data_IF_967988298526
#
_entry.id   IF_967988298526
#
_cell.length_a   1.000
_cell.length_b   1.000
_cell.length_c   1.000
_cell.angle_alpha   90.00
_cell.angle_beta   90.00
_cell.angle_gamma   90.00
#
_symmetry.space_group_name_H-M   'P 1'
#
loop_
_entity.id
_entity.type
_entity.pdbx_description
1 polymer ?
#
# COMPACT_ATOMS: atom_id res chain seq x y z
N UNK A 1 -15.86 16.87 22.08
CA UNK A 1 -15.32 15.32 21.71
C UNK A 1 -14.56 15.43 20.24
N UNK A 2 -13.21 14.42 20.43
CA UNK A 2 -12.23 14.82 19.26
C UNK A 2 -12.64 13.67 17.98
N UNK A 3 -12.61 14.49 17.00
CA UNK A 3 -13.02 13.55 15.85
C UNK A 3 -12.65 14.02 14.43
N UNK A 4 -11.24 14.20 14.26
CA UNK A 4 -10.51 13.79 13.34
C UNK A 4 -9.13 12.74 14.05
N UNK A 5 -8.50 11.71 12.92
CA UNK A 5 -7.19 10.77 13.61
C UNK A 5 -6.79 11.74 11.94
N UNK A 6 -5.64 12.85 12.36
CA UNK A 6 -4.75 12.75 11.33
C UNK A 6 -3.38 12.62 11.41
N UNK A 7 -2.72 11.99 10.67
CA UNK A 7 -1.27 11.44 10.37
C UNK A 7 -0.43 12.66 10.71
N UNK A 8 0.55 12.72 11.43
CA UNK A 8 1.23 13.74 11.42
C UNK A 8 2.51 13.88 10.55
N UNK A 9 2.12 14.48 9.52
CA UNK A 9 2.71 14.79 8.27
C UNK A 9 2.02 15.60 7.44
N UNK A 10 2.83 17.08 6.61
CA UNK A 10 2.23 17.70 5.86
C UNK A 10 1.86 17.58 4.44
N UNK A 11 0.68 18.16 4.07
CA UNK A 11 0.23 17.81 2.68
C UNK A 11 0.72 18.65 1.94
N UNK A 12 1.28 18.66 0.27
CA UNK A 12 1.14 19.41 -0.73
C UNK A 12 0.93 18.41 -2.10
N UNK A 13 -0.80 19.09 -2.34
CA UNK A 13 -0.73 18.33 -4.31
C UNK A 13 -0.37 19.28 -5.08
N UNK A 14 -0.19 18.22 -6.39
CA UNK A 14 0.08 18.13 -7.44
C UNK A 14 -0.06 17.48 -8.53
N UNK A 15 -1.39 17.34 -8.99
CA UNK A 15 -1.72 16.33 -10.58
C UNK A 15 -0.64 16.56 -11.67
N UNK A 16 -1.06 15.08 -12.59
CA UNK A 16 -0.82 14.86 -13.34
C UNK A 16 0.21 14.34 -14.24
N UNK A 17 -0.42 13.45 -15.23
CA UNK A 17 0.71 12.45 -15.74
C UNK A 17 0.42 12.50 -17.71
N UNK A 18 1.76 12.59 -18.31
CA UNK A 18 0.97 12.36 -19.59
C UNK A 18 1.87 10.66 -20.05
N UNK A 19 1.29 10.10 -21.43
CA UNK A 19 1.15 9.01 -21.32
C UNK A 19 2.36 8.20 -22.13
N UNK A 20 3.01 6.71 -21.59
CA UNK A 20 3.24 6.02 -21.77
C UNK A 20 3.98 5.86 -23.53
N UNK A 21 5.00 6.32 -23.56
CA UNK A 21 5.88 5.64 -25.13
C UNK A 21 6.75 4.40 -24.27
N UNK A 22 6.28 3.29 -25.66
CA UNK A 22 6.81 2.21 -25.90
C UNK A 22 8.03 2.56 -26.65
N UNK A 23 9.57 2.79 -26.15
CA UNK A 23 11.06 2.77 -27.09
C UNK A 23 11.27 1.35 -27.34
N UNK A 24 10.95 1.53 -28.37
CA UNK A 24 12.11 0.16 -28.90
C UNK A 24 13.35 0.38 -29.12
N UNK A 25 14.34 0.04 -28.91
CA UNK A 25 15.78 0.51 -29.27
C UNK A 25 16.57 -0.43 -28.96
N UNK A 26 17.27 -0.69 -30.37
CA UNK A 26 18.35 -1.32 -30.88
C UNK A 26 19.88 -1.07 -29.92
N UNK A 27 20.41 -2.02 -29.23
CA UNK A 27 21.70 -1.82 -28.75
C UNK A 27 22.53 -1.38 -29.97
N UNK A 28 23.54 -0.61 -30.06
CA UNK A 28 24.98 -0.05 -30.34
C UNK A 28 25.90 0.07 -29.65
N UNK A 29 27.07 -1.03 -29.98
CA UNK A 29 28.60 -0.59 -28.82
C UNK A 29 29.11 0.75 -29.15
N UNK A 30 29.67 0.97 -28.25
CA UNK A 30 30.67 2.08 -28.85
C UNK A 30 31.82 1.67 -27.51
N UNK A 31 32.88 1.42 -27.99
CA UNK A 31 34.00 0.83 -27.12
C UNK A 31 35.07 2.09 -27.04
N UNK A 32 35.40 1.76 -25.51
CA UNK A 32 35.92 2.96 -24.84
C UNK A 32 35.91 3.06 -23.07
N UNK A 33 35.13 2.67 -22.64
CA UNK A 33 35.34 2.59 -21.47
C UNK A 33 35.92 1.07 -20.76
N UNK A 34 36.70 1.10 -19.54
CA UNK A 34 36.74 -0.42 -18.84
C UNK A 34 36.05 -1.40 -18.54
N UNK A 35 35.75 -2.25 -19.34
CA UNK A 35 34.69 -3.39 -20.00
C UNK A 35 33.61 -3.93 -19.01
N UNK A 36 34.39 -3.55 -17.98
CA UNK A 36 34.24 -4.57 -16.93
C UNK A 36 33.31 -3.24 -15.67
N UNK A 37 33.81 -2.24 -15.83
CA UNK A 37 33.00 -1.09 -15.08
C UNK A 37 31.17 -0.34 -15.77
N UNK A 38 31.56 -0.56 -17.43
CA UNK A 38 30.74 -0.27 -18.04
C UNK A 38 29.70 -1.86 -17.53
N UNK A 39 29.75 -2.57 -17.66
CA UNK A 39 28.73 -4.07 -17.15
C UNK A 39 27.86 -3.39 -16.08
N UNK A 40 28.96 -2.90 -14.82
CA UNK A 40 28.00 -2.87 -13.87
C UNK A 40 27.50 -1.60 -14.11
N UNK A 41 27.35 -0.67 -14.82
CA UNK A 41 26.81 0.92 -14.97
C UNK A 41 25.43 0.27 -15.66
N UNK A 42 25.41 -0.81 -16.96
CA UNK A 42 24.73 -1.05 -17.76
C UNK A 42 23.74 -1.91 -16.81
N UNK A 43 24.24 -2.96 -15.64
CA UNK A 43 23.20 -3.65 -14.95
C UNK A 43 22.31 -2.76 -13.86
N UNK A 44 22.97 -1.73 -13.50
CA UNK A 44 22.28 -0.73 -12.50
C UNK A 44 21.05 -0.15 -13.41
N UNK A 45 21.80 0.74 -14.71
CA UNK A 45 20.40 1.11 -15.37
C UNK A 45 19.43 0.43 -15.92
N UNK A 46 20.25 -0.75 -15.96
CA UNK A 46 18.50 -1.98 -16.28
C UNK A 46 17.80 -2.24 -15.24
N UNK A 47 18.25 -2.25 -14.42
CA UNK A 47 17.51 -2.49 -12.78
C UNK A 47 16.65 -0.76 -12.35
N UNK A 48 17.29 0.54 -12.83
CA UNK A 48 16.59 1.35 -12.15
C UNK A 48 15.03 1.78 -13.95
N UNK A 49 15.21 1.04 -14.61
CA UNK A 49 13.89 1.04 -15.47
C UNK A 49 12.86 -0.06 -15.09
N UNK A 50 13.06 -0.93 -13.85
CA UNK A 50 12.17 -1.71 -13.39
C UNK A 50 10.99 -1.25 -12.26
N UNK A 51 10.04 -1.49 -11.90
CA UNK A 51 9.00 -0.39 -11.43
C UNK A 51 9.54 0.52 -10.23
N UNK A 52 10.41 -0.72 -9.27
CA UNK A 52 10.79 0.15 -8.20
C UNK A 52 12.00 1.36 -8.49
N UNK A 53 12.39 1.22 -9.82
CA UNK A 53 14.02 2.36 -9.81
C UNK A 53 14.72 1.17 -9.04
N UNK A 54 15.69 2.24 -8.93
CA UNK A 54 16.88 1.33 -9.21
C UNK A 54 18.16 2.90 -8.97
N UNK A 55 17.90 3.84 -8.31
CA UNK A 55 18.84 4.65 -8.66
C UNK A 55 20.69 4.67 -8.37
N UNK A 56 21.07 5.75 -9.06
CA UNK A 56 22.21 5.15 -8.83
C UNK A 56 23.20 5.64 -8.10
N UNK A 57 23.89 4.98 -7.37
CA UNK A 57 24.56 6.04 -5.93
C UNK A 57 26.21 5.19 -6.40
N UNK A 58 26.98 5.11 -5.44
CA UNK A 58 28.39 4.37 -5.10
C UNK A 58 28.32 3.08 -4.33
N UNK A 59 27.46 3.43 -3.32
CA UNK A 59 26.63 2.21 -2.16
C UNK A 59 25.86 0.99 -3.33
N UNK A 60 25.01 1.37 -3.97
CA UNK A 60 24.78 0.18 -4.78
C UNK A 60 25.72 -0.24 -6.32
N UNK A 61 25.88 0.45 -6.43
CA UNK A 61 27.53 -0.39 -7.72
C UNK A 61 28.71 -1.25 -6.70
N UNK A 62 28.76 -0.70 -5.28
CA UNK A 62 29.80 -1.81 -4.10
C UNK A 62 28.68 -3.03 -3.99
N UNK A 63 27.31 -2.80 -3.84
CA UNK A 63 26.84 -3.95 -3.80
C UNK A 63 27.13 -5.01 -4.94
N UNK A 64 26.51 -4.70 -6.01
CA UNK A 64 26.49 -4.77 -7.74
C UNK A 64 27.79 -5.37 -7.85
N UNK A 65 28.99 -5.33 -7.25
CA UNK A 65 30.44 -5.62 -7.40
C UNK A 65 30.43 -7.02 -6.64
N UNK A 66 29.76 -7.04 -5.34
CA UNK A 66 29.69 -8.12 -4.25
C UNK A 66 28.80 -9.24 -4.54
N UNK A 67 27.39 -9.16 -5.46
CA UNK A 67 27.25 -10.06 -5.88
C UNK A 67 26.98 -10.91 -7.53
N UNK A 68 27.54 -9.73 -7.77
CA UNK A 68 27.71 -10.59 -9.32
C UNK A 68 29.51 -10.56 -9.69
N UNK A 69 29.57 -11.23 -10.59
CA UNK A 69 30.92 -10.88 -11.37
C UNK A 69 30.60 -9.92 -12.46
N UNK A 70 31.54 -9.40 -13.83
CA UNK A 70 31.30 -8.99 -14.73
C UNK A 70 30.56 -9.28 -15.78
N UNK A 71 30.55 -11.06 -15.67
CA UNK A 71 30.37 -11.40 -17.17
C UNK A 71 28.47 -11.54 -17.11
N UNK A 72 28.11 -11.88 -15.17
CA UNK A 72 27.19 -11.84 -14.65
C UNK A 72 26.27 -10.31 -14.66
N UNK A 73 26.87 -9.64 -14.36
CA UNK A 73 25.76 -8.28 -14.33
C UNK A 73 25.92 -7.56 -15.65
N UNK A 74 26.61 -8.31 -16.82
CA UNK A 74 26.88 -7.86 -18.38
C UNK A 74 25.59 -8.73 -18.80
N UNK A 75 25.12 -10.17 -18.82
CA UNK A 75 23.82 -11.20 -18.87
C UNK A 75 22.87 -10.66 -18.34
N UNK A 76 23.11 -10.01 -16.27
CA UNK A 76 21.41 -9.05 -15.81
C UNK A 76 21.33 -8.20 -16.62
N UNK A 77 22.11 -7.19 -16.92
CA UNK A 77 21.40 -6.14 -17.79
C UNK A 77 20.64 -6.47 -19.40
N UNK A 78 21.14 -7.49 -19.82
CA UNK A 78 20.20 -7.72 -21.16
C UNK A 78 19.12 -8.66 -20.82
N UNK A 79 18.47 -8.62 -19.88
CA UNK A 79 17.40 -9.64 -19.82
C UNK A 79 15.93 -8.92 -19.12
N UNK A 80 15.15 -9.44 -19.45
CA UNK A 80 13.63 -8.72 -19.49
C UNK A 80 13.32 -8.51 -18.31
N UNK A 81 13.00 -7.87 -17.25
CA UNK A 81 11.58 -7.50 -16.43
C UNK A 81 10.53 -8.44 -16.76
N UNK A 82 9.68 -8.58 -17.77
CA UNK A 82 8.59 -9.48 -17.86
C UNK A 82 9.32 -10.90 -18.13
N UNK A 83 8.59 -11.96 -17.56
CA UNK A 83 8.66 -13.28 -17.79
C UNK A 83 8.35 -13.33 -18.76
N UNK A 84 9.79 -14.14 -20.00
CA UNK A 84 9.83 -14.88 -21.32
C UNK A 84 10.60 -15.95 -21.03
N UNK A 85 9.93 -16.76 -22.34
CA UNK A 85 10.46 -18.23 -22.48
C UNK A 85 12.19 -18.46 -22.58
N UNK A 86 12.66 -19.48 -21.73
CA UNK A 86 14.29 -19.85 -22.04
C UNK A 86 14.53 -19.77 -24.09
N UNK A 87 13.79 -20.11 -24.60
CA UNK A 87 13.91 -20.45 -26.02
C UNK A 87 13.67 -19.21 -26.91
N UNK A 88 12.91 -18.02 -26.22
CA UNK A 88 13.03 -16.63 -26.47
C UNK A 88 14.04 -15.75 -26.54
N UNK A 89 14.74 -16.11 -25.20
CA UNK A 89 15.80 -15.31 -24.92
C UNK A 89 16.93 -15.52 -25.88
N UNK A 90 17.17 -17.12 -25.52
CA UNK A 90 18.11 -17.35 -26.24
C UNK A 90 18.32 -16.98 -27.54
N UNK A 91 16.99 -16.48 -28.19
CA UNK A 91 17.36 -16.06 -29.79
C UNK A 91 17.93 -14.16 -29.77
N UNK A 92 16.89 -13.84 -28.71
CA UNK A 92 17.36 -12.09 -28.85
C UNK A 92 18.26 -12.51 -27.86
N UNK A 93 18.97 -12.63 -27.17
CA UNK A 93 20.27 -12.84 -27.10
C UNK A 93 21.73 -13.14 -27.68
N UNK A 94 20.92 -13.81 -28.46
CA UNK A 94 22.21 -14.73 -29.67
C UNK A 94 22.82 -15.96 -28.94
N UNK A 95 22.42 -16.30 -27.74
CA UNK A 95 23.40 -17.33 -26.88
C UNK A 95 22.67 -18.74 -27.64
N UNK A 96 23.33 -20.02 -27.46
CA UNK A 96 23.15 -21.09 -27.60
C UNK A 96 22.19 -21.26 -26.02
N UNK A 97 21.00 -22.07 -26.64
CA UNK A 97 19.95 -22.18 -25.70
C UNK A 97 20.62 -23.06 -24.08
N UNK A 98 21.62 -23.99 -24.53
CA UNK A 98 22.17 -25.09 -23.23
C UNK A 98 22.48 -23.68 -22.19
N UNK A 99 23.63 -22.89 -23.47
CA UNK A 99 24.76 -21.70 -22.54
C UNK A 99 24.10 -21.17 -21.53
N UNK A 100 23.20 -20.41 -22.38
CA UNK A 100 21.81 -19.40 -21.62
C UNK A 100 21.46 -20.19 -20.09
N UNK A 101 20.89 -20.97 -20.66
CA UNK A 101 19.80 -22.25 -19.32
C UNK A 101 20.84 -22.59 -18.01
N UNK A 102 22.09 -22.60 -18.11
CA UNK A 102 23.53 -22.74 -17.15
C UNK A 102 23.76 -21.53 -16.49
N UNK A 103 23.89 -20.17 -17.21
CA UNK A 103 24.40 -19.05 -17.00
C UNK A 103 22.95 -18.15 -16.19
N UNK A 104 21.75 -18.48 -17.05
CA UNK A 104 20.95 -18.17 -16.20
C UNK A 104 20.35 -18.65 -15.31
N UNK A 105 20.62 -19.97 -14.87
CA UNK A 105 20.20 -20.75 -13.86
C UNK A 105 21.32 -20.39 -12.35
N UNK A 106 22.29 -20.43 -12.75
CA UNK A 106 23.46 -19.71 -11.27
C UNK A 106 22.97 -18.17 -11.07
N UNK A 107 22.49 -17.69 -11.79
CA UNK A 107 21.71 -16.28 -11.61
C UNK A 107 20.40 -16.48 -10.80
N UNK A 108 19.67 -16.91 -11.11
CA UNK A 108 18.66 -17.68 -10.43
C UNK A 108 18.81 -17.90 -9.01
N UNK A 109 19.94 -18.77 -9.07
CA UNK A 109 20.51 -19.68 -7.97
C UNK A 109 20.80 -18.33 -6.85
N UNK A 110 21.45 -17.20 -7.14
CA UNK A 110 21.67 -16.65 -6.70
C UNK A 110 20.96 -14.91 -6.12
N UNK A 111 19.71 -15.74 -6.69
CA UNK A 111 18.41 -14.99 -6.52
C UNK A 111 18.24 -13.56 -7.27
N UNK A 112 18.66 -13.26 -8.49
CA UNK A 112 19.30 -12.59 -9.52
C UNK A 112 18.31 -12.65 -10.33
N UNK A 113 17.55 -13.43 -10.83
CA UNK A 113 16.58 -13.98 -11.79
C UNK A 113 15.66 -14.41 -11.09
N UNK A 114 14.36 -14.36 -11.57
CA UNK A 114 13.17 -15.42 -11.29
C UNK A 114 13.59 -16.30 -12.21
N UNK A 115 12.84 -17.62 -12.38
CA UNK A 115 12.75 -18.70 -12.75
C UNK A 115 11.43 -19.57 -12.63
N UNK A 116 10.44 -19.36 -13.04
CA UNK A 116 9.08 -19.25 -12.88
C UNK A 116 8.96 -20.36 -14.23
N UNK A 117 8.27 -22.15 -13.51
CA UNK A 117 7.21 -23.11 -14.05
C UNK A 117 6.23 -22.58 -14.47
N UNK A 118 5.71 -22.68 -15.98
CA UNK A 118 4.37 -22.96 -16.57
C UNK A 118 3.92 -23.64 -17.70
N UNK A 119 3.46 -24.35 -17.13
CA UNK A 119 3.12 -25.81 -18.27
C UNK A 119 4.21 -26.13 -18.52
N UNK A 120 5.40 -26.46 -17.40
CA UNK A 120 6.25 -27.20 -17.41
C UNK A 120 7.31 -26.65 -18.56
N UNK A 121 7.47 -25.26 -18.97
CA UNK A 121 8.16 -24.76 -19.94
C UNK A 121 8.82 -23.34 -18.50
N UNK A 122 9.92 -22.96 -18.65
CA UNK A 122 10.80 -22.02 -18.28
C UNK A 122 10.50 -21.03 -18.23
N UNK A 123 10.04 -19.54 -17.29
CA UNK A 123 10.35 -18.27 -17.59
C UNK A 123 11.21 -17.50 -16.77
N UNK A 124 12.02 -16.43 -17.63
CA UNK A 124 13.00 -15.74 -16.67
C UNK A 124 12.61 -14.35 -16.93
N UNK A 125 12.89 -13.85 -15.65
CA UNK A 125 13.07 -12.54 -16.19
C UNK A 125 14.04 -11.27 -14.58
N UNK A 126 14.24 -10.63 -15.11
CA UNK A 126 15.46 -9.56 -13.95
C UNK A 126 14.58 -9.46 -12.80
N UNK A 127 14.99 -9.49 -11.66
CA UNK A 127 14.47 -9.68 -10.74
C UNK A 127 14.99 -7.78 -10.10
N UNK A 128 13.92 -7.31 -9.38
CA UNK A 128 13.77 -5.69 -9.04
C UNK A 128 15.08 -5.66 -7.14
N UNK A 129 14.89 -4.91 -7.04
CA UNK A 129 15.80 -4.46 -5.68
C UNK A 129 14.96 -5.02 -4.89
N UNK A 130 14.10 -4.45 -4.71
CA UNK A 130 13.05 -4.96 -3.05
C UNK A 130 12.20 -5.31 -4.00
N UNK A 131 11.24 -6.83 -3.15
CA UNK A 131 10.95 -7.38 -3.46
C UNK A 131 11.47 -8.45 -4.53
N UNK A 132 12.87 -8.51 -4.46
CA UNK A 132 14.07 -9.29 -5.37
C UNK A 132 14.84 -9.56 -4.85
N UNK A 133 16.49 -9.29 -5.36
CA UNK A 133 17.59 -10.00 -5.27
C UNK A 133 17.84 -9.38 -3.66
N UNK A 134 17.38 -8.43 -3.00
CA UNK A 134 17.64 -7.71 -1.95
C UNK A 134 16.77 -8.44 -0.58
N UNK A 135 15.65 -9.33 -0.39
CA UNK A 135 15.16 -10.17 -0.06
C UNK A 135 15.85 -11.60 -0.07
N UNK A 136 16.09 -11.88 -1.32
CA UNK A 136 16.84 -13.35 -1.34
C UNK A 136 17.94 -13.61 -1.03
N UNK A 137 18.73 -12.21 -1.48
CA UNK A 137 19.86 -12.54 -0.29
C UNK A 137 19.64 -12.76 1.21
N UNK A 138 18.98 -11.51 1.85
CA UNK A 138 18.54 -11.76 2.93
C UNK A 138 17.79 -13.07 4.07
N UNK A 139 17.11 -13.60 2.97
CA UNK A 139 16.20 -14.81 3.22
C UNK A 139 16.63 -16.13 3.53
N UNK A 140 17.87 -15.98 2.86
CA UNK A 140 18.63 -17.45 2.74
C UNK A 140 19.19 -17.88 4.42
N UNK A 141 18.82 -18.92 4.37
CA UNK A 141 19.22 -19.53 5.95
C UNK A 141 20.68 -19.86 5.94
N UNK A 142 21.10 -20.13 4.54
CA UNK A 142 22.62 -21.30 4.34
C UNK A 142 23.28 -19.62 3.35
N UNK A 143 24.31 -20.45 2.92
CA UNK A 143 25.28 -18.93 2.43
C UNK A 143 25.97 -20.04 1.24
N UNK A 144 25.71 -20.39 0.05
CA UNK A 144 26.16 -21.12 -0.94
C UNK A 144 27.06 -20.41 -1.69
N UNK A 145 27.39 -19.23 -1.48
CA UNK A 145 28.23 -18.28 -2.55
C UNK A 145 29.01 -17.31 -1.47
N UNK A 146 29.26 -18.00 -0.23
CA UNK A 146 30.11 -17.44 0.82
C UNK A 146 29.76 -15.71 0.46
N UNK A 147 28.95 -14.82 0.15
CA UNK A 147 28.71 -13.87 0.41
C UNK A 147 28.66 -12.93 1.93
N UNK A 148 29.29 -11.93 1.74
CA UNK A 148 29.43 -11.47 2.86
C UNK A 148 28.22 -10.69 3.61
N UNK A 149 27.54 -11.61 4.09
CA UNK A 149 26.01 -10.84 4.35
C UNK A 149 26.55 -9.93 5.61
N UNK A 150 27.18 -9.35 6.54
CA UNK A 150 27.18 -7.98 7.53
C UNK A 150 27.69 -7.09 6.35
N UNK A 151 28.07 -7.37 5.65
CA UNK A 151 28.87 -5.90 4.82
C UNK A 151 27.97 -5.81 4.32
N UNK A 152 27.16 -6.40 3.15
CA UNK A 152 25.92 -6.40 2.49
C UNK A 152 24.88 -5.75 3.11
N UNK A 153 24.35 -6.51 4.52
CA UNK A 153 22.91 -5.89 5.09
C UNK A 153 23.68 -4.05 5.16
N UNK A 154 25.03 -3.69 5.97
CA UNK A 154 25.37 -2.11 5.71
C UNK A 154 25.24 -1.55 4.72
N UNK A 155 25.58 -1.84 3.98
CA UNK A 155 25.62 -1.33 2.69
C UNK A 155 23.94 -1.21 2.15
N UNK A 156 23.10 -2.18 2.49
CA UNK A 156 22.01 -2.57 1.89
C UNK A 156 21.00 -1.45 3.21
N UNK A 157 21.48 -0.56 4.08
CA UNK A 157 20.93 -0.47 5.23
C UNK A 157 21.00 1.19 5.11
N UNK A 158 22.65 1.58 3.96
CA UNK A 158 23.01 2.52 3.71
C UNK A 158 22.11 3.32 2.34
N UNK A 159 22.08 2.25 1.64
CA UNK A 159 21.82 2.69 0.16
C UNK A 159 20.21 3.04 0.27
N UNK A 160 19.51 2.28 1.17
CA UNK A 160 18.21 2.77 1.49
C UNK A 160 17.75 3.90 2.45
N UNK A 161 18.85 4.25 2.96
CA UNK A 161 18.50 5.29 3.88
C UNK A 161 19.02 6.41 3.86
N UNK A 162 20.54 6.62 2.80
CA UNK A 162 21.26 7.32 2.36
C UNK A 162 21.19 8.55 2.87
N UNK A 163 20.03 9.01 1.60
CA UNK A 163 19.21 10.21 0.89
C UNK A 163 18.00 10.27 -0.03
N UNK A 164 17.16 9.15 1.20
CA UNK A 164 16.17 8.73 0.71
C UNK A 164 15.38 8.53 -0.76
N UNK A 165 16.62 7.98 -1.55
CA UNK A 165 16.25 8.49 -3.46
C UNK A 165 15.63 7.08 -3.61
N UNK A 166 15.98 5.76 -3.36
CA UNK A 166 15.50 4.78 -2.94
C UNK A 166 14.62 4.28 -2.41
N UNK A 167 14.28 4.57 -1.43
CA UNK A 167 12.75 4.52 -0.35
C UNK A 167 11.78 5.40 -1.19
N UNK A 168 12.25 6.70 -1.24
CA UNK A 168 11.18 7.89 -2.25
C UNK A 168 10.44 6.72 -3.55
N UNK A 169 11.69 6.22 -4.34
CA UNK A 169 11.57 5.40 -5.97
C UNK A 169 10.30 4.01 -5.68
N UNK A 170 10.70 3.58 -4.46
CA UNK A 170 10.05 2.72 -4.00
C UNK A 170 8.51 2.74 -3.74
N UNK A 171 8.49 3.89 -2.33
CA UNK A 171 7.20 3.82 -1.94
C UNK A 171 6.49 5.09 -2.24
N UNK A 172 7.00 6.33 -2.86
CA UNK A 172 6.55 7.99 -3.05
C UNK A 172 6.30 7.94 -4.43
N UNK A 173 6.76 6.91 -5.42
CA UNK A 173 6.64 7.29 -6.81
C UNK A 173 5.24 7.46 -7.67
N UNK A 174 4.15 6.95 -7.04
CA UNK A 174 2.73 6.84 -7.28
C UNK A 174 1.92 6.10 -6.10
N UNK A 175 0.53 6.14 -6.48
CA UNK A 175 -0.85 5.96 -5.77
C UNK A 175 -0.99 4.36 -5.35
N UNK A 176 -0.27 3.64 -6.23
CA UNK A 176 -0.12 2.37 -6.49
C UNK A 176 1.02 1.30 -5.00
N UNK A 177 0.68 0.67 -4.31
CA UNK A 177 1.84 0.77 -3.40
C UNK A 177 2.28 -0.73 -3.34
N UNK A 178 3.75 -1.29 -3.25
CA UNK A 178 3.97 -2.79 -3.30
C UNK A 178 3.45 -3.40 -1.95
N UNK A 179 2.66 -3.29 -0.94
CA UNK A 179 1.96 -4.46 -0.18
C UNK A 179 1.09 -3.44 0.88
N UNK A 180 -0.08 -3.96 1.57
CA UNK A 180 -1.05 -3.42 2.07
C UNK A 180 -1.37 -3.98 3.32
N UNK A 181 -1.58 -3.75 4.80
CA UNK A 181 -1.64 -4.11 5.86
C UNK A 181 -3.29 -4.77 5.62
N UNK A 182 -2.93 -6.10 6.55
CA UNK A 182 -4.23 -6.96 6.89
C UNK A 182 -4.70 -6.84 7.99
N UNK A 183 -5.98 -6.95 7.82
CA UNK A 183 -7.08 -6.70 9.36
C UNK A 183 -6.63 -7.54 9.97
N UNK A 184 -6.56 -7.43 11.49
CA UNK A 184 -6.11 -8.00 13.04
C UNK A 184 -7.84 -8.96 13.00
N UNK A 185 -7.59 -10.08 12.43
CA UNK A 185 -9.33 -11.03 12.64
C UNK A 185 -10.10 -10.97 13.97
N UNK A 186 -9.00 -10.53 14.47
CA UNK A 186 -9.37 -10.96 16.25
C UNK A 186 -9.82 -9.53 17.22
N UNK A 187 -10.14 -8.50 15.99
CA UNK A 187 -11.06 -7.52 16.49
C UNK A 187 -12.20 -6.83 16.33
N UNK A 188 -12.88 -8.35 15.33
CA UNK A 188 -13.85 -7.67 15.24
C UNK A 188 -14.88 -9.00 16.66
N UNK A 189 -15.72 -8.64 17.54
CA UNK A 189 -16.35 -8.77 18.10
C UNK A 189 -17.03 -10.48 17.99
N UNK A 190 -17.01 -11.54 18.58
CA UNK A 190 -17.84 -12.55 18.12
C UNK A 190 -18.79 -12.68 17.98
N UNK A 191 -19.58 -11.58 18.73
CA UNK A 191 -21.19 -11.43 18.88
C UNK A 191 -21.64 -10.80 17.59
N UNK A 192 -20.79 -10.14 16.65
CA UNK A 192 -21.08 -8.98 15.50
C UNK A 192 -21.23 -10.06 14.82
N UNK A 193 -22.23 -9.99 13.63
CA UNK A 193 -22.86 -9.42 12.55
C UNK A 193 -21.82 -8.98 11.52
N UNK A 194 -21.12 -8.06 11.93
CA UNK A 194 -20.20 -7.62 10.51
C UNK A 194 -18.89 -8.94 10.71
N UNK A 195 -18.62 -9.19 9.21
CA UNK A 195 -17.63 -10.34 8.36
C UNK A 195 -16.76 -9.64 7.98
N UNK A 196 -15.14 -9.85 8.18
CA UNK A 196 -14.26 -9.46 7.42
C UNK A 196 -14.08 -10.05 6.20
N UNK A 197 -14.02 -9.71 5.23
CA UNK A 197 -13.68 -10.37 3.51
C UNK A 197 -12.77 -11.26 3.91
N UNK A 198 -12.94 -12.05 2.77
CA UNK A 198 -11.84 -13.44 2.65
C UNK A 198 -10.72 -13.00 2.39
N UNK A 199 -10.45 -12.15 1.66
CA UNK A 199 -9.36 -11.15 1.08
C UNK A 199 -8.64 -9.79 2.00
N UNK A 200 -9.20 -9.79 2.72
CA UNK A 200 -8.80 -9.20 4.30
C UNK A 200 -8.30 -10.15 5.39
N UNK A 201 -8.47 -11.48 5.29
CA UNK A 201 -7.65 -12.69 6.13
C UNK A 201 -6.57 -13.07 5.77
N UNK A 202 -5.29 -12.77 6.54
CA UNK A 202 -4.38 -13.52 6.89
C UNK A 202 -4.26 -15.15 6.82
N UNK A 203 -5.31 -15.37 7.63
CA UNK A 203 -5.86 -17.20 7.58
C UNK A 203 -5.90 -17.87 6.68
N UNK A 204 -7.11 -17.05 5.87
CA UNK A 204 -7.44 -17.29 4.45
C UNK A 204 -6.67 -17.71 3.30
N UNK A 205 -5.88 -16.71 3.43
CA UNK A 205 -4.53 -16.66 2.63
C UNK A 205 -3.72 -18.15 2.72
N UNK A 206 -3.37 -18.51 4.35
CA UNK A 206 -2.39 -19.47 4.27
C UNK A 206 -3.37 -20.53 4.00
N UNK A 207 -4.78 -20.77 4.28
CA UNK A 207 -5.51 -21.91 3.88
C UNK A 207 -6.06 -22.30 2.48
N UNK A 208 -5.59 -21.28 1.59
CA UNK A 208 -5.96 -21.35 -0.13
C UNK A 208 -5.02 -21.74 -0.31
N UNK A 209 -3.53 -21.08 0.14
CA UNK A 209 -2.47 -21.38 -0.44
C UNK A 209 -2.68 -22.82 -1.29
N UNK A 210 -1.74 -22.82 -2.46
CA UNK A 210 -1.53 -24.47 -3.16
C UNK A 210 -0.15 -24.30 -2.67
N UNK A 211 0.66 -23.66 -2.37
CA UNK A 211 2.32 -23.92 -1.42
C UNK A 211 2.62 -22.69 -0.68
N UNK A 212 3.49 -22.93 0.56
CA UNK A 212 4.05 -22.27 1.50
C UNK A 212 4.90 -22.97 1.43
N UNK A 213 6.07 -21.29 1.96
CA UNK A 213 7.41 -21.12 2.47
C UNK A 213 7.64 -20.56 3.41
N UNK A 214 8.71 -21.14 4.25
CA UNK A 214 9.25 -20.16 5.12
C UNK A 214 10.16 -19.42 5.30
N UNK A 215 10.95 -18.08 5.32
CA UNK A 215 12.56 -17.79 5.38
C UNK A 215 12.67 -16.83 6.48
N UNK A 216 13.84 -16.25 6.52
CA UNK A 216 14.20 -14.93 7.47
C UNK A 216 13.64 -14.01 6.61
N UNK A 217 13.52 -13.17 7.91
CA UNK A 217 12.80 -11.90 7.71
C UNK A 217 14.37 -11.00 6.94
N UNK A 218 13.83 -10.29 5.52
CA UNK A 218 14.94 -9.50 5.12
C UNK A 218 15.15 -8.63 6.03
N UNK A 219 14.37 -7.70 6.33
CA UNK A 219 14.19 -6.57 7.12
C UNK A 219 14.66 -6.56 8.08
N UNK A 220 14.74 -7.58 9.22
CA UNK A 220 14.91 -7.81 10.39
C UNK A 220 16.20 -8.23 10.86
N UNK A 221 17.01 -9.05 9.72
CA UNK A 221 17.76 -9.77 9.47
C UNK A 221 19.11 -8.57 9.61
N UNK A 222 18.67 -8.02 7.87
CA UNK A 222 19.73 -6.90 7.77
C UNK A 222 19.95 -5.91 8.43
N UNK A 223 18.71 -5.64 9.27
CA UNK A 223 18.54 -4.65 10.71
C UNK A 223 19.88 -5.00 11.85
N UNK A 224 19.37 -6.33 12.31
CA UNK A 224 20.40 -6.74 13.24
C UNK A 224 21.95 -6.68 12.68
N UNK A 225 22.55 -6.98 11.73
CA UNK A 225 23.69 -7.39 11.22
C UNK A 225 24.00 -5.81 11.12
N UNK A 226 23.11 -5.09 10.64
CA UNK A 226 24.45 -3.18 10.54
C UNK A 226 23.80 -2.92 11.90
N UNK A 227 23.96 -3.39 13.32
CA UNK A 227 24.26 -3.10 14.05
C UNK A 227 22.19 -2.54 14.88
N UNK A 228 21.40 -2.73 14.67
CA UNK A 228 20.40 -2.22 14.92
C UNK A 228 18.94 -3.61 15.27
N UNK A 229 19.45 -3.79 16.14
CA UNK A 229 18.51 -5.15 16.37
C UNK A 229 17.02 -5.04 16.63
N UNK A 230 16.32 -6.28 16.66
CA UNK A 230 14.87 -5.90 17.13
C UNK A 230 14.65 -5.53 18.17
N UNK A 231 13.67 -4.16 18.55
CA UNK A 231 13.29 -3.86 19.21
C UNK A 231 12.05 -4.33 19.81
N UNK A 232 11.26 -5.88 19.29
CA UNK A 232 10.32 -6.24 19.40
C UNK A 232 10.79 -7.56 19.58
N UNK A 233 12.08 -8.17 20.22
CA UNK A 233 12.48 -9.40 19.97
C UNK A 233 12.26 -10.19 19.02
N UNK A 234 11.33 -9.93 17.88
CA UNK A 234 10.71 -10.83 17.10
C UNK A 234 11.99 -11.79 16.21
N UNK A 235 11.09 -13.40 16.17
CA UNK A 235 11.89 -14.26 15.41
C UNK A 235 12.49 -14.08 14.06
N UNK A 236 13.81 -14.84 13.63
CA UNK A 236 13.84 -14.42 12.08
C UNK A 236 12.93 -15.01 11.48
N UNK A 237 12.71 -16.24 11.66
CA UNK A 237 11.86 -17.36 11.16
C UNK A 237 10.10 -16.49 10.81
N UNK A 238 9.79 -15.53 10.09
CA UNK A 238 8.42 -14.95 10.32
C UNK A 238 7.95 -14.37 8.30
N UNK A 239 9.00 -14.90 7.58
CA UNK A 239 8.43 -14.55 5.89
C UNK A 239 8.09 -15.47 5.39
N UNK A 240 7.05 -15.15 5.16
CA UNK A 240 5.62 -16.44 4.47
C UNK A 240 5.83 -15.79 3.05
N UNK A 241 5.80 -17.05 2.22
CA UNK A 241 5.85 -16.83 0.91
C UNK A 241 4.38 -17.66 0.40
N UNK A 242 3.87 -17.44 -0.93
CA UNK A 242 2.62 -18.45 -0.97
C UNK A 242 3.23 -18.80 -2.84
N UNK A 243 2.24 -19.90 -3.00
CA UNK A 243 1.91 -20.17 -4.54
C UNK A 243 3.15 -20.46 -5.17
N UNK A 244 3.23 -19.73 -6.88
CA UNK A 244 4.37 -20.05 -7.35
C UNK A 244 5.43 -19.55 -6.90
N UNK A 245 5.32 -18.39 -6.12
CA UNK A 245 6.24 -17.21 -5.59
C UNK A 245 7.65 -18.32 -4.71
N UNK A 246 6.67 -19.45 -3.66
CA UNK A 246 6.75 -20.33 -2.74
C UNK A 246 7.85 -21.57 -3.31
N UNK A 247 7.02 -21.90 -4.75
CA UNK A 247 7.62 -22.61 -5.44
C UNK A 247 9.10 -22.35 -5.82
N UNK A 248 8.80 -21.27 -6.69
CA UNK A 248 10.80 -20.76 -6.67
C UNK A 248 11.22 -20.81 -5.84
N UNK A 249 11.26 -19.68 -4.90
CA UNK A 249 12.18 -20.19 -3.51
C UNK A 249 12.27 -21.13 -3.39
N UNK A 250 11.86 -22.32 -2.85
CA UNK A 250 11.96 -23.59 -2.42
C UNK A 250 13.31 -24.03 -3.64
N UNK A 251 12.88 -24.06 -4.94
CA UNK A 251 13.42 -24.66 -5.81
C UNK A 251 14.90 -24.19 -6.00
N UNK A 252 15.31 -22.94 -5.24
CA UNK A 252 16.55 -22.01 -4.85
C UNK A 252 17.18 -22.03 -3.84
N UNK A 253 16.72 -23.06 -3.17
CA UNK A 253 17.33 -23.05 -1.60
C UNK A 253 17.16 -21.74 -0.86
N UNK A 254 16.12 -20.82 -0.90
CA UNK A 254 16.07 -19.75 -0.55
C UNK A 254 15.00 -19.34 0.64
N UNK A 255 14.34 -20.71 0.83
CA UNK A 255 12.75 -20.82 1.64
C UNK A 255 12.69 -22.09 1.85
N UNK A 256 12.41 -22.68 2.88
CA UNK A 256 11.80 -24.02 3.41
C UNK A 256 10.53 -23.77 3.27
N UNK A 257 10.35 -25.38 2.89
CA UNK A 257 8.47 -25.80 2.39
C UNK A 257 8.29 -26.00 3.90
N UNK A 258 6.92 -25.18 4.28
CA UNK A 258 5.94 -25.65 5.69
C UNK A 258 4.63 -26.08 5.67
N UNK A 259 4.09 -26.78 6.48
CA UNK A 259 2.68 -27.20 6.42
C UNK A 259 1.69 -25.27 6.97
N UNK A 260 0.46 -25.78 6.24
CA UNK A 260 -0.50 -24.70 6.64
C UNK A 260 -0.61 -24.55 7.90
N UNK A 261 -0.52 -25.55 8.90
CA UNK A 261 -0.50 -25.56 10.86
C UNK A 261 0.91 -24.76 11.27
N UNK A 262 2.05 -24.78 9.88
CA UNK A 262 3.10 -24.13 10.90
C UNK A 262 2.76 -22.88 10.58
N UNK A 263 2.18 -22.59 8.87
CA UNK A 263 2.08 -20.64 8.75
C UNK A 263 1.05 -20.30 9.77
N UNK A 264 0.10 -21.24 10.09
CA UNK A 264 -0.62 -20.55 10.84
C UNK A 264 -0.45 -20.04 12.50
N UNK A 265 0.47 -21.32 12.72
CA UNK A 265 1.65 -21.01 14.38
C UNK A 265 2.30 -20.10 14.18
N UNK A 266 3.24 -19.54 13.25
CA UNK A 266 3.68 -18.49 12.86
C UNK A 266 3.20 -17.41 13.04
N UNK A 267 1.95 -17.09 12.05
CA UNK A 267 1.30 -16.28 12.20
C UNK A 267 0.28 -15.93 13.35
N UNK A 268 0.01 -16.48 14.26
CA UNK A 268 -0.23 -16.72 15.71
C UNK A 268 0.42 -15.90 16.66
N UNK A 269 2.09 -16.46 16.64
CA UNK A 269 2.98 -15.74 16.98
C UNK A 269 3.40 -14.37 16.97
N UNK A 270 3.40 -14.22 15.56
CA UNK A 270 3.27 -12.89 15.05
C UNK A 270 2.55 -11.69 15.40
N UNK A 271 0.98 -12.21 15.44
CA UNK A 271 -0.21 -11.48 15.65
C UNK A 271 0.27 -11.18 17.45
N UNK A 272 0.38 -12.37 18.57
CA UNK A 272 0.96 -11.84 19.64
C UNK A 272 1.72 -10.81 20.31
N UNK A 273 2.85 -11.22 19.44
CA UNK A 273 4.38 -9.81 19.16
C UNK A 273 3.24 -8.96 18.59
N UNK A 274 2.27 -8.33 18.17
CA UNK A 274 2.01 -7.02 17.81
C UNK A 274 2.65 -6.77 16.37
N UNK A 275 2.99 -7.97 15.89
CA UNK A 275 3.67 -7.45 13.95
C UNK A 275 2.42 -7.44 13.59
N UNK A 276 2.82 -6.55 12.16
CA UNK A 276 1.57 -6.26 11.15
C UNK A 276 2.08 -7.45 9.91
N UNK A 277 0.41 -8.04 9.54
CA UNK A 277 0.95 -8.76 8.61
C UNK A 277 0.52 -8.00 7.21
N UNK A 278 1.28 -8.06 6.13
CA UNK A 278 1.28 -7.23 4.85
C UNK A 278 1.36 -7.95 3.80
N UNK A 279 0.73 -8.12 3.02
CA UNK A 279 0.37 -8.88 2.00
C UNK A 279 0.49 -7.94 0.18
N UNK A 280 0.85 -8.65 -1.08
CA UNK A 280 0.74 -7.93 -1.94
C UNK A 280 -0.73 -7.40 -3.06
N UNK A 281 -1.51 -8.22 -2.52
CA UNK A 281 -2.77 -8.22 -3.87
C UNK A 281 -3.82 -9.00 -2.92
N UNK A 282 -5.22 -9.16 -3.52
CA UNK A 282 -6.10 -9.51 -3.18
C UNK A 282 -6.42 -11.15 -3.65
N UNK A 283 -5.75 -11.51 -4.45
CA UNK A 283 -5.74 -12.76 -5.29
C UNK A 283 -4.61 -13.58 -5.41
N UNK A 284 -4.68 -14.87 -5.49
CA UNK A 284 -2.94 -14.90 -5.42
C UNK A 284 -1.43 -14.54 -4.87
N UNK A 285 -1.98 -13.99 -3.81
CA UNK A 285 -0.94 -13.45 -2.67
C UNK A 285 0.56 -14.12 -3.03
N UNK A 286 1.40 -13.48 -2.90
CA UNK A 286 2.78 -14.11 -3.45
C UNK A 286 3.91 -13.91 -2.05
N UNK A 287 3.54 -13.03 -1.25
CA UNK A 287 3.61 -13.25 0.43
C UNK A 287 3.09 -12.53 1.33
N UNK A 288 3.52 -13.22 2.56
CA UNK A 288 2.82 -12.33 3.52
C UNK A 288 4.12 -11.96 4.65
N UNK A 289 4.29 -10.81 4.89
CA UNK A 289 5.51 -10.40 5.92
C UNK A 289 5.08 -9.75 7.02
N UNK A 290 5.27 -10.65 8.45
CA UNK A 290 5.05 -10.35 9.86
C UNK A 290 5.80 -9.10 10.20
N UNK A 291 5.58 -7.83 9.96
CA UNK A 291 6.37 -7.08 10.23
C UNK A 291 6.47 -5.80 11.22
N UNK A 292 7.80 -6.22 11.58
CA UNK A 292 7.87 -4.42 12.98
C UNK A 292 7.93 -2.98 12.54
N UNK A 293 7.71 -2.09 13.04
CA UNK A 293 8.10 -0.87 12.41
C UNK A 293 9.76 -0.74 13.13
N UNK A 294 10.23 -1.50 13.80
CA UNK A 294 11.55 -1.09 14.15
C UNK A 294 12.60 -1.44 13.39
N UNK A 295 12.14 -2.33 12.22
CA UNK A 295 13.02 -3.28 11.19
C UNK A 295 12.44 -3.34 9.70
N UNK A 296 11.17 -3.20 9.49
CA UNK A 296 10.69 -3.39 8.21
C UNK A 296 10.86 -1.75 7.46
N UNK A 297 11.82 -1.90 6.46
CA UNK A 297 11.39 -0.87 5.26
C UNK A 297 10.21 0.07 4.99
N UNK A 298 9.38 -0.69 4.53
CA UNK A 298 8.05 -0.46 4.49
C UNK A 298 7.61 0.71 5.42
N UNK A 299 7.53 -0.07 6.66
CA UNK A 299 6.91 0.63 7.92
C UNK A 299 7.70 1.83 8.26
N UNK A 300 8.85 2.44 7.77
CA UNK A 300 9.48 3.17 8.10
C UNK A 300 10.14 4.24 7.31
N UNK A 301 9.06 3.47 5.76
CA UNK A 301 9.12 4.60 5.00
C UNK A 301 8.31 5.77 5.39
N UNK A 302 9.13 6.95 5.75
CA UNK A 302 7.79 8.32 5.83
C UNK A 302 7.61 8.25 4.88
N UNK A 303 5.78 8.82 5.35
CA UNK A 303 4.67 9.23 4.09
C UNK A 303 3.98 7.64 3.56
N UNK A 304 4.37 6.62 4.40
CA UNK A 304 2.90 5.37 4.12
C UNK A 304 1.54 5.87 3.96
N UNK A 305 1.04 6.62 2.79
CA UNK A 305 -0.34 7.08 3.48
C UNK A 305 -1.42 6.33 3.67
N UNK A 306 -1.39 6.17 5.04
CA UNK A 306 -2.52 5.22 5.08
C UNK A 306 -3.98 5.87 4.90
N UNK A 307 -4.71 5.90 3.77
CA UNK A 307 -5.65 6.68 3.27
C UNK A 307 -6.96 6.44 4.68
N UNK A 308 -6.43 7.21 5.42
CA UNK A 308 -7.99 7.11 6.54
C UNK A 308 -9.04 8.19 5.69
N UNK A 309 -10.71 7.91 5.22
CA UNK A 309 -11.42 8.15 4.86
C UNK A 309 -12.50 9.49 5.92
N UNK A 310 -11.73 10.20 5.97
CA UNK A 310 -12.02 11.23 7.36
C UNK A 310 -13.47 11.59 7.57
N UNK A 311 -14.17 11.29 6.61
CA UNK A 311 -15.34 11.76 6.06
C UNK A 311 -16.56 10.92 7.20
N UNK A 312 -15.67 9.68 6.98
CA UNK A 312 -16.14 8.45 7.82
C UNK A 312 -16.03 8.60 9.34
N UNK A 313 -14.74 9.46 9.79
CA UNK A 313 -14.68 8.84 10.46
C UNK A 313 -16.00 9.42 12.13
N UNK A 314 -16.13 8.69 13.09
CA UNK A 314 -17.04 9.14 14.08
C UNK A 314 -15.97 10.01 15.60
N UNK A 315 -14.88 9.83 15.02
CA UNK A 315 -14.12 10.48 16.17
C UNK A 315 -14.18 9.56 17.32
N UNK A 316 -14.30 8.31 17.73
CA UNK A 316 -14.70 7.41 18.80
C UNK A 316 -12.92 7.00 19.36
N UNK A 317 -12.00 7.63 18.76
CA UNK A 317 -10.40 7.26 19.24
C UNK A 317 -9.78 5.79 19.46
N UNK A 318 -10.86 4.93 18.92
CA UNK A 318 -10.85 3.63 19.05
C UNK A 318 -9.31 2.81 18.17
N UNK A 319 -9.15 3.48 17.16
CA UNK A 319 -7.98 2.97 16.05
C UNK A 319 -6.91 3.93 16.93
N UNK A 320 -6.71 4.94 17.68
CA UNK A 320 -5.85 5.75 18.58
C UNK A 320 -5.21 4.81 19.29
N UNK A 321 -6.15 4.29 20.11
CA UNK A 321 -5.93 3.68 21.11
C UNK A 321 -4.97 2.14 21.43
N UNK A 322 -5.26 1.75 19.61
CA UNK A 322 -4.62 0.94 19.42
C UNK A 322 -3.10 0.80 18.38
N UNK A 323 -3.13 1.54 17.84
CA UNK A 323 -2.16 1.91 17.20
C UNK A 323 -1.00 2.34 18.12
N UNK A 324 0.17 0.95 18.01
CA UNK A 324 0.72 0.96 18.61
C UNK A 324 2.72 1.45 18.26
N UNK A 325 2.34 2.21 16.82
CA UNK A 325 3.36 3.00 15.97
C UNK A 325 2.98 4.86 16.46
N UNK A 326 2.47 5.18 17.29
CA UNK A 326 1.57 6.35 16.95
C UNK A 326 1.42 7.02 15.97
N UNK A 327 1.50 6.13 14.78
CA UNK A 327 1.09 7.02 13.71
C UNK A 327 -0.39 7.71 13.67
N UNK A 328 -1.00 7.55 14.69
CA UNK A 328 -2.43 8.36 14.53
C UNK A 328 -2.82 9.10 15.77
N UNK A 329 -3.18 10.31 15.63
CA UNK A 329 -3.41 11.20 17.04
C UNK A 329 -4.87 11.99 17.01
N UNK A 330 -5.65 12.09 17.53
CA UNK A 330 -6.83 12.66 17.97
C UNK A 330 -6.89 13.94 17.95
N UNK A 331 -7.35 14.88 16.78
CA UNK A 331 -7.55 16.86 16.72
C UNK A 331 -9.25 16.51 17.13
N UNK A 332 -9.90 17.69 17.91
CA UNK A 332 -10.62 18.60 18.01
C UNK A 332 -11.45 18.55 16.80
N UNK A 333 -12.36 18.71 16.19
CA UNK A 333 -13.29 18.97 15.31
C UNK A 333 -13.36 20.93 15.04
N UNK A 334 -13.79 21.62 14.16
CA UNK A 334 -13.67 22.87 13.80
C UNK A 334 -15.22 22.95 14.61
N UNK A 335 -16.04 22.43 14.41
CA UNK A 335 -17.01 22.46 15.23
C UNK A 335 -18.17 21.33 15.33
N UNK A 336 -18.61 21.16 16.76
CA UNK A 336 -19.37 20.12 17.71
C UNK A 336 -20.08 19.59 16.77
N UNK A 337 -20.15 18.76 16.66
CA UNK A 337 -21.72 17.86 16.05
C UNK A 337 -22.12 17.64 17.49
N UNK A 338 -23.39 17.64 17.77
CA UNK A 338 -24.04 17.48 18.85
C UNK A 338 -25.24 16.42 18.52
N UNK A 339 -24.68 15.64 19.27
CA UNK A 339 -25.79 14.10 19.37
C UNK A 339 -27.15 15.01 19.58
N UNK A 340 -28.19 14.73 18.87
CA UNK A 340 -29.64 14.91 19.59
C UNK A 340 -29.91 14.92 20.82
N UNK A 341 -30.45 15.48 21.80
CA UNK A 341 -30.43 15.61 23.40
C UNK A 341 -31.43 14.33 23.54
N UNK A 342 -32.53 14.53 22.74
CA UNK A 342 -33.85 13.46 23.10
C UNK A 342 -34.10 13.21 21.42
N UNK A 343 -34.82 12.53 21.85
CA UNK A 343 -35.45 10.79 20.50
C UNK A 343 -36.07 12.10 19.22
N UNK A 344 -36.79 12.94 19.65
CA UNK A 344 -37.77 14.30 19.03
C UNK A 344 -36.54 14.63 18.04
N UNK A 345 -35.67 15.65 18.89
CA UNK A 345 -34.87 15.77 18.35
C UNK A 345 -34.01 15.15 16.87
N UNK A 346 -34.02 13.84 17.56
CA UNK A 346 -33.20 12.73 16.64
C UNK A 346 -34.63 12.89 15.50
N UNK A 347 -35.59 12.14 15.30
CA UNK A 347 -36.19 12.50 14.42
C UNK A 347 -36.60 13.00 13.57
N UNK A 348 -36.35 14.45 13.65
CA UNK A 348 -36.02 16.02 13.20
C UNK A 348 -35.44 16.31 12.43
N UNK A 349 -34.53 15.68 13.02
CA UNK A 349 -32.83 15.51 12.24
C UNK A 349 -33.27 14.90 11.21
N UNK A 350 -33.48 13.30 11.35
CA UNK A 350 -33.76 12.54 10.59
C UNK A 350 -34.39 12.77 9.53
N UNK A 351 -35.31 13.11 9.54
CA UNK A 351 -36.50 13.86 9.05
C UNK A 351 -36.13 15.06 7.86
N UNK A 352 -34.82 15.76 8.19
CA UNK A 352 -34.74 16.90 7.82
C UNK A 352 -33.72 16.65 6.40
N UNK A 353 -32.60 15.55 7.09
CA UNK A 353 -31.45 14.87 6.41
C UNK A 353 -32.06 13.79 5.23
N UNK A 354 -33.38 13.33 4.86
CA UNK A 354 -33.83 12.66 4.55
C UNK A 354 -34.93 13.12 3.52
N UNK A 355 -34.84 14.47 3.39
CA UNK A 355 -36.09 15.14 3.00
C UNK A 355 -37.62 14.38 2.95
N UNK A 356 -37.94 14.05 4.00
CA UNK A 356 -39.13 13.81 4.77
C UNK A 356 -39.72 14.63 5.81
N UNK A 357 -39.05 15.68 5.73
CA UNK A 357 -39.88 17.22 6.67
C UNK A 357 -41.34 17.10 6.74
N UNK A 358 -42.14 17.28 5.49
CA UNK A 358 -43.23 17.00 5.00
C UNK A 358 -44.20 15.93 5.26
N UNK A 359 -43.04 14.65 5.41
CA UNK A 359 -44.21 13.36 5.76
C UNK A 359 -44.40 13.26 6.52
N UNK A 360 -42.96 13.72 8.16
CA UNK A 360 -43.06 13.79 9.36
C UNK A 360 -44.47 15.13 9.92
N UNK A 361 -44.64 16.25 8.80
CA UNK A 361 -45.30 17.40 9.18
C UNK A 361 -46.84 17.09 9.11
N UNK A 362 -46.87 16.15 7.96
CA UNK A 362 -47.96 15.99 7.13
C UNK A 362 -48.04 14.18 6.74
N UNK A 363 -48.46 13.68 7.88
CA UNK A 363 -48.44 12.28 7.52
C UNK A 363 -49.73 12.13 6.95
N UNK A 364 -51.03 12.69 6.83
CA UNK A 364 -52.25 12.22 6.11
C UNK A 364 -52.38 13.71 5.28
N UNK A 365 -51.93 13.78 4.04
CA UNK A 365 -52.02 15.25 3.18
C UNK A 365 -53.50 15.49 3.13
N UNK A 366 -54.04 14.28 2.25
CA UNK A 366 -55.04 14.26 1.94
C UNK A 366 -56.15 14.83 2.89
N UNK A 367 -56.29 15.07 4.53
CA UNK A 367 -56.97 15.64 5.35
C UNK A 367 -56.90 17.05 5.77
N UNK A 368 -55.76 17.58 4.85
CA UNK A 368 -55.43 19.16 4.92
C UNK A 368 -56.50 20.12 4.65
N UNK A 369 -57.29 20.53 5.36
CA UNK A 369 -58.16 22.12 4.69
C UNK A 369 -56.61 23.18 3.91
N UNK A 370 -57.60 24.24 3.08
CA UNK A 370 -56.30 24.73 2.61
C UNK A 370 -56.33 26.27 3.60
N UNK A 371 -57.59 26.14 5.05
CA UNK A 371 -56.76 26.66 5.86
C UNK A 371 -56.08 26.44 6.91
N UNK A 372 -55.68 25.29 6.93
CA UNK A 372 -54.23 24.85 7.71
C UNK A 372 -53.03 24.81 7.09
N UNK A 373 -53.51 24.85 5.51
CA UNK A 373 -51.91 25.17 5.23
C UNK A 373 -51.73 27.04 4.97
N UNK A 374 -52.73 27.73 4.87
CA UNK A 374 -52.54 28.86 4.77
C UNK A 374 -52.10 29.44 6.72
N UNK A 375 -52.10 28.53 7.63
CA UNK A 375 -51.52 28.57 9.24
C UNK A 375 -50.19 28.62 8.84
N UNK A 376 -49.88 27.45 8.60
CA UNK A 376 -48.47 26.70 8.72
C UNK A 376 -47.67 27.95 7.86
N UNK A 377 -48.05 28.35 6.44
CA UNK A 377 -47.19 29.36 5.92
C UNK A 377 -47.06 30.47 6.70
N UNK A 378 -48.26 31.05 7.54
CA UNK A 378 -48.09 32.23 8.52
C UNK A 378 -47.21 31.80 9.56
N UNK A 379 -47.01 30.67 9.85
CA UNK A 379 -46.01 30.61 10.64
C UNK A 379 -44.36 29.94 10.22
N UNK A 380 -44.41 29.63 9.47
CA UNK A 380 -43.11 30.05 8.75
C UNK A 380 -42.62 31.54 8.38
N UNK A 381 -43.64 32.28 8.23
CA UNK A 381 -43.44 33.68 7.82
C UNK A 381 -43.24 34.35 9.18
N UNK A 382 -43.32 33.35 10.75
CA UNK A 382 -43.51 34.13 11.57
C UNK A 382 -41.74 33.95 12.19
N UNK A 383 -41.35 32.86 11.71
CA UNK A 383 -39.70 31.93 12.23
C UNK A 383 -39.04 33.31 12.36
N UNK A 384 -38.05 33.45 13.10
CA UNK A 384 -37.00 34.51 12.75
C UNK A 384 -36.10 34.11 12.12
N UNK A 385 -35.71 35.07 11.01
CA UNK A 385 -34.51 34.96 9.52
C UNK A 385 -33.48 33.36 9.77
N UNK A 386 -33.65 32.54 9.78
CA UNK A 386 -32.91 31.47 9.06
C UNK A 386 -31.80 31.32 9.95
N UNK A 387 -31.49 31.90 11.51
CA UNK A 387 -30.43 31.55 12.30
C UNK A 387 -30.10 30.13 12.18
N UNK A 388 -30.81 28.74 12.03
CA UNK A 388 -30.71 27.39 12.03
C UNK A 388 -30.46 26.86 10.94
N UNK A 389 -30.22 27.67 9.65
CA UNK A 389 -29.73 27.63 8.51
C UNK A 389 -28.51 28.19 8.16
N UNK A 390 -27.96 29.09 9.13
CA UNK A 390 -26.54 30.18 8.59
C UNK A 390 -25.30 28.59 9.27
N UNK A 391 -25.96 28.12 10.41
CA UNK A 391 -24.72 26.75 11.21
C UNK A 391 -24.84 25.43 10.78
N UNK A 392 -25.77 25.08 9.52
CA UNK A 392 -25.81 24.10 8.90
C UNK A 392 -26.03 23.81 7.15
N UNK A 393 -24.36 24.15 7.16
CA UNK A 393 -23.98 24.36 5.63
C UNK A 393 -24.16 22.53 5.02
N UNK A 394 -24.98 22.05 5.54
CA UNK A 394 -25.47 19.89 5.36
C UNK A 394 -26.76 20.13 4.80
N UNK A 395 -27.57 20.97 4.59
CA UNK A 395 -28.84 20.97 3.91
C UNK A 395 -28.81 20.95 2.68
N UNK A 396 -28.67 19.62 1.96
CA UNK A 396 -27.99 19.79 0.71
C UNK A 396 -29.49 19.51 -0.31
N UNK A 397 -30.56 20.08 0.30
CA UNK A 397 -32.20 20.22 -0.60
C UNK A 397 -32.11 21.37 -1.56
N UNK A 398 -31.95 20.70 -2.59
CA UNK A 398 -32.23 21.46 -4.39
C UNK A 398 -33.42 22.23 -3.90
N UNK A 399 -34.75 22.36 -3.46
CA UNK A 399 -35.84 22.39 -3.04
C UNK A 399 -35.66 23.71 -2.41
N UNK A 400 -34.71 23.74 -0.85
CA UNK A 400 -34.65 24.66 -0.21
C UNK A 400 -33.78 25.71 -0.43
N UNK A 401 -32.61 25.27 -1.02
CA UNK A 401 -31.41 26.30 -1.84
C UNK A 401 -33.22 26.93 -2.87
N UNK A 402 -34.20 26.29 -3.96
CA UNK A 402 -34.87 27.24 -5.09
C UNK A 402 -35.55 28.29 -4.69
N UNK A 403 -36.13 27.94 -3.28
CA UNK A 403 -36.88 28.47 -2.61
C UNK A 403 -36.18 29.94 -1.97
N UNK A 404 -35.20 29.73 -1.60
CA UNK A 404 -34.23 31.01 -0.81
C UNK A 404 -34.04 31.32 -2.11
N UNK A 405 -33.44 31.06 -3.46
CA UNK A 405 -33.18 32.01 -4.72
C UNK A 405 -34.55 32.66 -5.00
N UNK A 406 -35.88 32.16 -4.98
CA UNK A 406 -36.80 33.11 -5.31
C UNK A 406 -37.23 34.25 -4.46
N UNK A 407 -37.02 33.93 -3.19
CA UNK A 407 -37.01 34.78 -2.01
C UNK A 407 -36.54 35.85 -2.58
N UNK A 408 -35.00 35.88 -2.69
CA UNK A 408 -33.47 36.74 -2.53
C UNK A 408 -34.13 37.83 -3.71
N UNK A 409 -34.56 36.67 -5.01
CA UNK A 409 -34.92 37.83 -6.59
C UNK A 409 -36.40 38.75 -6.34
N UNK A 410 -37.07 38.61 -4.88
CA UNK A 410 -37.74 39.47 -5.09
C UNK A 410 -37.45 41.40 -4.27
N UNK A 411 -36.21 41.21 -3.66
CA UNK A 411 -36.11 42.23 -2.85
C UNK A 411 -35.13 43.58 -3.96
N UNK A 412 -34.88 42.90 -5.17
CA UNK A 412 -33.57 44.04 -6.30
C UNK A 412 -35.28 44.91 -6.77
N UNK A 413 -36.20 44.52 -6.69
CA UNK A 413 -37.32 45.43 -7.64
C UNK A 413 -38.18 46.55 -6.99
N UNK A 414 -37.42 46.66 -5.56
CA UNK A 414 -37.43 48.20 -5.20
C UNK A 414 -36.26 48.97 -4.42
N UNK A 415 -35.95 49.39 -5.57
CA UNK A 415 -34.50 50.59 -5.11
C UNK A 415 -35.19 51.71 -5.93
N UNK A 416 -35.18 52.85 -4.91
CA UNK A 416 -35.97 53.96 -5.28
C UNK A 416 -34.49 54.90 -6.54
N UNK A 417 -35.03 55.57 -7.62
CA UNK A 417 -34.81 56.13 -8.22
C UNK A 417 -34.15 57.39 -7.83
N UNK A 418 -32.79 57.50 -7.20
CA UNK A 418 -32.58 59.24 -6.33
C UNK A 418 -32.58 60.05 -7.76
N UNK A 419 -33.19 61.34 -7.54
CA UNK A 419 -33.09 62.33 -7.83
C UNK A 419 -31.84 62.88 -7.26
#
# INVERSE_FOLDING_TARGET
MLSAIIPKIPLKPQQFFPPLIQTTIRFHGNHGHNDDEDSYEKYQKRLDRSLTGAPASETLMKILRIITTPKEARLASRLPTVPTPLSKLSKELKMPIKELDEQISVLADKGLVFDMVVNKERYFSLVPIVLGFFEFIMMRAKNPYDLPIVELSKLFDTYMYENNKFANSVFHAGDTQIGRALVQEETLPHDSDAKIYDYEKATEIIKTATRISLSLCSCRRKSKNAGHPCKKDAPLETCLTFNGAAEYLIRHDIAEEISKEKALEILADSKKRGLVQIDDVQKDVSYMCNCCGCCCGMLQAKDTTFHMQYDICLGCGVCVSKCKFGALSMIPRKERVYTPETAFEKYIAMALERGKIANLLFEYPEKFSHRALGRIISMMEKLPPLTIIKNNKKLKSRFVSKMAELATKKDSRNEPKKK
#
